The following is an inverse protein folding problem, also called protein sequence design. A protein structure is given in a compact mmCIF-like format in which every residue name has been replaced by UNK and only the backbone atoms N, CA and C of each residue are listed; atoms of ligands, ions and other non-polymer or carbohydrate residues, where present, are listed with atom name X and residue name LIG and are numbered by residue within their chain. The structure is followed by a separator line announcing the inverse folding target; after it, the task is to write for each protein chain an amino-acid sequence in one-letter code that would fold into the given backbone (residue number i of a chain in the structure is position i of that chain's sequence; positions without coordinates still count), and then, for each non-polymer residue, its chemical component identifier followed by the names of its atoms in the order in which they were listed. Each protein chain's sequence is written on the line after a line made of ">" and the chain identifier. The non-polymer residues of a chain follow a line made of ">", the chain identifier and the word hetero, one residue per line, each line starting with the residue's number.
data_IF_038373293597
#
_entry.id   IF_038373293597
#
_cell.length_a   1.000
_cell.length_b   1.000
_cell.length_c   1.000
_cell.angle_alpha   90.00
_cell.angle_beta   90.00
_cell.angle_gamma   90.00
#
_symmetry.space_group_name_H-M   'P 1'
#
loop_
_entity.id
_entity.type
_entity.pdbx_description
1 polymer ?
#
# COMPACT_ATOMS: atom_id res chain seq x y z
N UNK A 1 -43.94 -4.23 7.81
CA UNK A 1 -42.76 -3.30 7.64
C UNK A 1 -42.32 -3.02 9.12
N UNK A 2 -41.29 -3.59 9.85
CA UNK A 2 -40.50 -3.22 10.55
C UNK A 2 -38.98 -2.64 9.82
N UNK A 3 -38.48 -1.60 10.18
CA UNK A 3 -37.61 -0.68 9.79
C UNK A 3 -36.47 -0.97 10.95
N UNK A 4 -35.68 -2.25 10.37
CA UNK A 4 -34.69 -2.03 11.41
C UNK A 4 -33.71 -0.79 11.75
N UNK A 5 -33.83 0.22 12.46
CA UNK A 5 -32.79 1.44 12.26
C UNK A 5 -31.93 0.63 12.92
N UNK A 6 -30.82 -0.26 12.01
CA UNK A 6 -29.45 -0.11 12.66
C UNK A 6 -29.06 1.34 13.32
N UNK A 7 -29.10 1.25 14.16
CA UNK A 7 -28.12 2.24 15.19
C UNK A 7 -26.84 2.31 14.87
N UNK A 8 -26.36 2.36 13.74
CA UNK A 8 -25.18 2.45 13.58
C UNK A 8 -24.39 3.61 14.65
N UNK A 9 -23.64 3.01 15.92
CA UNK A 9 -22.90 3.88 16.46
C UNK A 9 -22.01 4.77 15.61
N UNK A 10 -22.04 6.31 15.73
CA UNK A 10 -21.43 7.51 15.00
C UNK A 10 -19.98 7.18 15.61
N UNK A 11 -18.49 6.97 14.87
CA UNK A 11 -17.75 6.95 15.35
C UNK A 11 -17.72 8.40 15.97
N UNK A 12 -17.02 8.13 17.28
CA UNK A 12 -16.43 9.21 17.91
C UNK A 12 -15.00 9.50 18.75
N UNK A 13 -14.43 8.96 17.71
CA UNK A 13 -13.45 8.99 17.72
C UNK A 13 -12.10 8.38 18.72
N UNK A 14 -13.28 8.07 19.62
CA UNK A 14 -11.84 7.20 20.91
C UNK A 14 -11.42 5.68 20.44
N UNK A 15 -11.97 5.29 19.53
CA UNK A 15 -11.56 4.13 18.87
C UNK A 15 -10.22 4.21 18.44
N UNK A 16 -9.08 2.88 18.84
CA UNK A 16 -7.48 2.99 18.42
C UNK A 16 -7.21 2.31 17.13
N UNK A 17 -6.12 2.86 16.68
CA UNK A 17 -5.59 2.63 15.73
C UNK A 17 -3.92 2.51 15.87
N UNK A 18 -3.30 1.65 14.75
CA UNK A 18 -1.78 1.39 15.35
C UNK A 18 -0.59 1.81 14.23
N UNK A 19 -0.51 3.37 14.78
CA UNK A 19 0.42 3.77 13.50
C UNK A 19 1.88 3.84 13.47
N UNK A 20 2.76 3.11 12.50
CA UNK A 20 4.58 3.13 12.76
C UNK A 20 5.25 4.33 12.86
N UNK A 21 6.53 3.89 13.36
CA UNK A 21 6.94 5.09 14.12
C UNK A 21 6.66 6.33 13.40
N UNK A 22 6.74 6.38 11.83
CA UNK A 22 7.04 7.52 10.68
C UNK A 22 5.85 8.43 10.80
N UNK A 23 4.60 7.33 11.16
CA UNK A 23 3.30 7.57 11.30
C UNK A 23 2.63 8.16 10.06
N UNK A 24 2.50 9.75 10.03
CA UNK A 24 2.04 10.38 8.60
C UNK A 24 2.91 11.29 8.29
N UNK A 25 3.18 11.82 7.12
CA UNK A 25 3.53 12.94 6.13
C UNK A 25 3.13 12.71 5.28
N UNK A 26 3.46 14.32 4.36
CA UNK A 26 3.43 14.62 2.69
C UNK A 26 4.56 14.43 2.38
N UNK A 27 4.02 13.88 0.72
CA UNK A 27 5.81 13.85 -0.23
C UNK A 27 4.34 13.67 -1.31
N UNK A 28 5.72 12.89 -2.73
CA UNK A 28 5.07 12.54 -3.57
C UNK A 28 4.73 10.99 -3.54
N UNK A 29 4.24 10.38 -4.08
CA UNK A 29 4.09 8.82 -4.28
C UNK A 29 5.71 8.61 -5.32
N UNK A 30 6.04 7.74 -4.40
CA UNK A 30 7.35 6.87 -5.11
C UNK A 30 7.42 5.69 -6.06
N UNK A 31 5.90 4.95 -5.65
CA UNK A 31 5.87 3.87 -6.33
C UNK A 31 4.71 3.29 -7.26
N UNK A 32 4.40 2.57 -8.16
CA UNK A 32 3.18 1.82 -8.70
C UNK A 32 2.31 3.19 -9.25
N UNK A 33 1.09 3.12 -9.73
CA UNK A 33 0.13 3.42 -10.36
C UNK A 33 0.53 5.14 -10.22
N UNK A 34 0.54 6.00 -8.95
CA UNK A 34 0.02 6.78 -8.72
C UNK A 34 1.77 8.06 -8.59
N UNK A 35 2.66 7.59 -9.07
CA UNK A 35 3.88 7.79 -8.83
C UNK A 35 4.30 9.09 -9.49
N UNK A 36 4.79 9.71 -8.60
CA UNK A 36 4.65 11.47 -8.73
C UNK A 36 3.64 12.00 -7.70
N UNK A 37 2.73 11.73 -7.82
CA UNK A 37 1.36 11.98 -7.17
C UNK A 37 1.55 12.70 -5.53
N UNK A 38 1.45 14.22 -5.21
CA UNK A 38 1.34 14.78 -3.98
C UNK A 38 0.17 13.65 -2.89
N UNK A 39 1.14 12.93 -2.08
CA UNK A 39 0.36 12.34 -1.08
C UNK A 39 0.44 12.59 0.25
N UNK A 40 -0.64 12.25 1.27
CA UNK A 40 -0.57 12.08 2.66
C UNK A 40 -0.28 10.76 2.50
N UNK A 41 0.69 10.45 3.37
CA UNK A 41 1.36 8.76 3.81
C UNK A 41 0.80 8.68 5.15
N UNK A 42 -0.67 7.56 5.44
CA UNK A 42 -0.28 7.44 6.53
C UNK A 42 -0.07 5.58 7.05
N UNK A 43 1.10 5.79 7.37
CA UNK A 43 1.85 4.07 7.58
C UNK A 43 1.49 3.39 9.19
N UNK A 44 0.63 2.35 8.39
CA UNK A 44 0.36 1.45 9.85
C UNK A 44 1.45 0.55 10.01
N UNK A 45 1.03 0.00 11.87
CA UNK A 45 2.17 -1.29 11.89
C UNK A 45 1.47 -1.82 11.69
N UNK A 46 1.98 -3.20 12.13
CA UNK A 46 1.72 -4.72 12.01
C UNK A 46 1.65 -5.36 10.38
N UNK A 47 1.86 -6.40 10.18
CA UNK A 47 2.02 -6.92 8.60
C UNK A 47 1.97 -8.62 9.26
N UNK A 48 0.96 -8.98 8.41
CA UNK A 48 0.86 -11.07 8.50
C UNK A 48 1.92 -11.47 7.63
N UNK A 49 2.97 -11.05 6.89
CA UNK A 49 4.03 -11.78 6.37
C UNK A 49 5.44 -10.80 7.02
N UNK A 50 6.22 -11.74 7.14
CA UNK A 50 7.87 -11.03 6.87
C UNK A 50 8.87 -10.49 5.95
N UNK A 51 8.45 -11.56 5.05
CA UNK A 51 9.88 -10.75 3.47
C UNK A 51 10.67 -11.01 3.84
N UNK A 52 11.52 -12.10 4.54
CA UNK A 52 12.80 -11.70 4.73
C UNK A 52 13.78 -12.60 3.39
N UNK A 53 13.14 -12.92 2.53
CA UNK A 53 13.82 -13.43 1.20
C UNK A 53 14.24 -11.80 0.86
N UNK A 54 14.05 -10.64 0.89
CA UNK A 54 14.82 -9.56 0.57
C UNK A 54 15.37 -9.02 1.57
N UNK A 55 16.31 -10.13 2.33
CA UNK A 55 17.22 -9.32 3.47
C UNK A 55 18.70 -8.93 2.61
N UNK A 56 18.91 -8.12 3.10
CA UNK A 56 20.32 -7.34 2.45
C UNK A 56 21.16 -6.78 3.53
N UNK A 57 22.37 -6.32 3.24
CA UNK A 57 23.41 -5.55 4.27
C UNK A 57 22.67 -4.15 5.12
N UNK A 58 21.85 -3.72 4.01
CA UNK A 58 20.86 -2.84 4.71
C UNK A 58 19.57 -2.70 5.25
N UNK A 59 19.32 -4.02 4.69
CA UNK A 59 17.92 -4.20 5.44
C UNK A 59 17.73 -6.07 5.62
N UNK A 60 18.89 -6.32 7.04
CA UNK A 60 19.03 -7.20 7.28
C UNK A 60 17.43 -8.27 7.76
N UNK A 61 16.89 -7.39 8.14
CA UNK A 61 15.47 -8.07 8.58
C UNK A 61 14.34 -8.77 6.95
N UNK A 62 14.41 -7.91 5.96
CA UNK A 62 13.75 -8.62 4.88
C UNK A 62 13.19 -7.22 4.29
N UNK A 63 12.09 -7.01 5.06
CA UNK A 63 10.99 -6.29 4.44
C UNK A 63 12.06 -4.86 4.47
N UNK A 64 12.08 -4.06 3.59
CA UNK A 64 12.70 -2.50 3.73
C UNK A 64 11.74 -1.46 5.20
N UNK A 65 10.87 -1.71 4.93
CA UNK A 65 9.83 -1.03 5.97
C UNK A 65 9.47 -1.95 7.44
N UNK A 66 10.07 -2.55 7.34
CA UNK A 66 10.17 -3.68 8.76
C UNK A 66 10.50 -3.03 10.29
N UNK A 67 11.38 -1.79 10.32
CA UNK A 67 11.54 -1.13 11.27
C UNK A 67 10.81 -0.37 11.65
N UNK A 68 10.13 0.33 10.60
CA UNK A 68 8.73 1.52 10.25
C UNK A 68 7.99 0.54 11.08
N UNK A 69 7.84 -0.52 10.65
CA UNK A 69 5.64 -1.04 10.88
C UNK A 69 6.00 -1.99 12.01
N UNK A 70 6.90 -2.39 12.42
CA UNK A 70 7.40 -3.20 14.05
C UNK A 70 6.71 -2.55 15.26
N UNK A 71 7.38 -1.12 14.89
CA UNK A 71 6.63 -0.39 16.12
C UNK A 71 5.17 0.09 15.97
N UNK A 72 4.55 -0.10 17.22
CA UNK A 72 3.51 0.15 17.77
C UNK A 72 2.87 1.45 18.48
N UNK A 73 2.49 2.63 17.62
CA UNK A 73 2.33 3.88 18.15
C UNK A 73 0.42 3.27 18.01
N UNK A 74 0.12 3.75 19.43
CA UNK A 74 -1.30 3.31 19.64
C UNK A 74 -2.09 4.55 20.04
N UNK A 75 -2.99 5.57 19.19
CA UNK A 75 -3.42 6.49 18.87
C UNK A 75 -4.99 6.25 18.56
N UNK A 76 -5.88 7.31 19.36
CA UNK A 76 -7.03 7.17 18.89
C UNK A 76 -7.21 7.85 17.72
N UNK A 77 -8.36 7.31 17.25
CA UNK A 77 -9.18 8.32 15.90
C UNK A 77 -9.04 9.67 15.82
N UNK A 78 -9.43 9.84 17.14
CA UNK A 78 -9.22 11.79 17.28
C UNK A 78 -7.54 12.09 16.94
N UNK A 79 -6.83 11.28 18.05
CA UNK A 79 -5.61 12.03 17.91
C UNK A 79 -4.94 12.19 16.74
N UNK A 80 -5.48 11.25 15.66
CA UNK A 80 -4.78 11.17 13.95
C UNK A 80 -5.50 12.02 13.14
N UNK A 81 -7.15 12.58 13.59
CA UNK A 81 -7.58 13.58 12.81
C UNK A 81 -7.22 14.84 13.46
N UNK A 82 -6.93 15.00 14.79
CA UNK A 82 -6.13 15.89 15.31
C UNK A 82 -4.90 16.13 14.44
N UNK A 83 -4.24 15.56 14.51
CA UNK A 83 -2.45 15.68 13.74
C UNK A 83 -3.12 15.99 12.18
N UNK A 84 -3.42 15.38 11.66
CA UNK A 84 -3.74 15.79 10.22
C UNK A 84 -4.18 17.19 10.01
N UNK A 85 -5.42 17.77 10.63
CA UNK A 85 -5.77 18.84 10.69
C UNK A 85 -4.72 20.13 11.10
N UNK A 86 -4.01 19.76 12.03
CA UNK A 86 -2.80 20.86 12.89
C UNK A 86 -1.60 20.82 12.08
N UNK A 87 -1.25 19.52 11.13
CA UNK A 87 0.15 19.67 10.11
C UNK A 87 -0.78 20.33 8.27
N UNK A 88 -1.39 21.12 8.61
CA UNK A 88 -2.12 21.58 7.46
C UNK A 88 -2.42 20.13 6.27
N UNK A 89 -2.25 19.11 6.14
CA UNK A 89 -2.26 18.02 5.62
C UNK A 89 -4.14 17.62 5.10
N UNK A 90 -4.85 18.14 5.48
CA UNK A 90 -6.21 18.49 5.43
C UNK A 90 -6.40 19.13 4.62
N UNK A 91 -5.91 20.18 4.46
CA UNK A 91 -5.24 21.32 3.18
C UNK A 91 -4.93 20.59 1.81
N UNK A 92 -3.96 20.05 2.51
CA UNK A 92 -3.30 19.05 0.80
C UNK A 92 -4.32 18.10 0.29
N UNK A 93 -5.13 17.61 1.45
CA UNK A 93 -6.03 16.42 0.84
C UNK A 93 -6.94 16.84 0.61
N UNK A 94 -8.04 18.04 0.69
CA UNK A 94 -8.69 18.82 0.27
C UNK A 94 -8.49 19.32 -1.28
N UNK A 95 -7.28 19.45 -1.58
CA UNK A 95 -6.23 20.14 -2.74
C UNK A 95 -6.49 18.74 -3.64
N UNK A 96 -6.83 17.94 -3.63
CA UNK A 96 -6.21 16.37 -4.57
C UNK A 96 -5.20 15.83 -4.14
N UNK A 97 -4.33 16.19 -3.15
CA UNK A 97 -3.47 15.01 -2.54
C UNK A 97 -4.35 13.63 -1.97
N UNK A 98 -3.56 12.59 -2.16
CA UNK A 98 -3.85 11.01 -2.03
C UNK A 98 -3.93 11.25 -0.70
N UNK A 99 -4.99 10.48 0.22
CA UNK A 99 -4.46 10.15 1.78
C UNK A 99 -4.15 8.38 1.07
N UNK A 100 -2.67 8.38 0.87
CA UNK A 100 -2.24 6.79 0.76
C UNK A 100 -1.95 5.98 2.01
N UNK A 101 -2.90 4.57 2.14
CA UNK A 101 -2.56 4.62 3.36
C UNK A 101 -1.88 3.02 2.98
N UNK A 102 -0.75 2.91 4.11
CA UNK A 102 0.52 1.90 4.00
C UNK A 102 0.87 1.35 5.17
N UNK A 103 1.86 0.52 5.14
CA UNK A 103 2.79 0.32 6.53
C UNK A 103 3.63 -0.86 6.66
N UNK A 104 3.27 -1.47 6.72
CA UNK A 104 2.89 -3.45 7.03
C UNK A 104 1.81 -4.17 6.13
N UNK A 105 0.89 -4.46 6.66
CA UNK A 105 -0.08 -4.24 6.17
C UNK A 105 -1.74 -3.96 6.51
N UNK A 106 -1.99 -2.41 5.77
CA UNK A 106 -3.22 -1.82 6.24
C UNK A 106 -4.68 -2.92 6.33
N UNK A 107 -4.70 -3.47 6.05
CA UNK A 107 -6.04 -4.63 5.70
C UNK A 107 -6.06 -5.26 7.26
N UNK A 108 -4.77 -5.54 7.71
CA UNK A 108 -4.77 -6.20 9.01
C UNK A 108 -5.89 -5.13 10.28
N UNK A 109 -5.80 -3.79 10.30
CA UNK A 109 -6.56 -3.01 10.83
C UNK A 109 -7.71 -2.35 9.79
N UNK A 110 -8.03 -3.12 8.74
CA UNK A 110 -9.36 -2.61 8.20
C UNK A 110 -10.26 -2.06 8.97
N UNK A 111 -11.10 -3.01 9.87
CA UNK A 111 -12.09 -2.05 10.81
C UNK A 111 -11.76 -0.49 11.29
N UNK A 112 -10.62 -0.52 11.96
CA UNK A 112 -10.47 0.81 12.74
C UNK A 112 -10.38 1.95 11.41
N UNK A 113 -9.54 1.30 10.24
CA UNK A 113 -9.51 2.51 9.22
C UNK A 113 -10.88 3.34 8.27
N UNK A 114 -12.20 2.24 8.75
CA UNK A 114 -13.41 2.03 8.37
C UNK A 114 -13.75 3.05 9.19
N UNK A 115 -14.09 3.14 10.46
CA UNK A 115 -14.38 4.32 11.39
C UNK A 115 -13.63 5.20 11.44
N UNK A 116 -12.27 5.33 11.35
CA UNK A 116 -11.24 6.05 10.79
C UNK A 116 -12.29 7.45 10.12
N UNK A 117 -12.42 6.65 8.66
CA UNK A 117 -13.26 7.28 7.57
C UNK A 117 -14.62 8.10 8.12
N UNK A 118 -15.29 7.14 9.00
CA UNK A 118 -16.68 7.38 9.54
C UNK A 118 -16.46 9.02 10.25
N UNK A 119 -15.27 8.97 11.32
CA UNK A 119 -15.04 10.20 11.82
C UNK A 119 -14.50 11.08 10.70
N UNK A 120 -13.73 10.97 10.00
CA UNK A 120 -13.63 12.30 9.02
C UNK A 120 -14.93 12.77 8.07
N UNK A 121 -15.58 12.07 8.16
CA UNK A 121 -17.05 12.12 7.29
C UNK A 121 -18.00 13.42 7.67
N UNK A 122 -17.99 12.65 8.97
CA UNK A 122 -18.84 13.20 10.15
C UNK A 122 -18.01 14.93 10.54
N UNK A 123 -16.86 14.60 10.61
CA UNK A 123 -16.16 16.68 11.25
C UNK A 123 -16.34 17.13 9.98
N UNK A 124 -15.54 16.81 8.73
CA UNK A 124 -14.99 17.17 7.68
C UNK A 124 -16.16 17.65 6.82
N UNK A 125 -16.96 17.02 6.68
CA UNK A 125 -17.94 16.64 5.64
C UNK A 125 -17.65 15.74 4.39
N UNK A 126 -16.59 15.57 4.20
CA UNK A 126 -15.99 15.01 2.82
C UNK A 126 -15.14 13.75 3.17
N UNK A 127 -14.53 12.55 2.31
CA UNK A 127 -13.41 11.85 2.86
C UNK A 127 -12.84 12.14 1.64
N UNK A 128 -11.06 12.19 1.46
CA UNK A 128 -10.18 12.31 0.63
C UNK A 128 -10.25 11.34 -0.35
N UNK A 129 -9.61 11.73 -1.24
CA UNK A 129 -8.80 10.25 -2.77
C UNK A 129 -8.40 9.62 -0.99
N UNK A 130 -8.48 8.24 -1.66
CA UNK A 130 -7.89 7.03 -1.05
C UNK A 130 -7.38 6.10 -1.41
N UNK A 131 -6.17 6.22 -1.76
CA UNK A 131 -5.88 4.62 -2.45
C UNK A 131 -4.59 3.94 -1.18
N UNK A 132 -4.76 2.31 -1.28
CA UNK A 132 -4.37 1.56 -0.18
C UNK A 132 -3.12 0.90 -0.89
N UNK A 133 -1.82 0.65 -0.20
CA UNK A 133 -0.84 -0.42 -0.54
C UNK A 133 -0.96 -1.42 0.02
N UNK A 134 -1.26 -3.00 -0.22
CA UNK A 134 -1.38 -3.89 -0.10
C UNK A 134 -0.73 -4.99 -0.76
N UNK A 135 -0.41 -6.28 0.52
CA UNK A 135 0.08 -7.64 0.19
C UNK A 135 -1.04 -8.78 -0.88
N UNK A 136 -2.09 -7.80 -0.83
CA UNK A 136 -3.38 -8.85 -1.21
C UNK A 136 -3.60 -10.27 -0.48
N UNK A 137 -3.38 -10.56 0.41
CA UNK A 137 -3.28 -11.56 1.14
C UNK A 137 -4.66 -11.56 2.44
N UNK A 138 -5.59 -10.07 2.17
CA UNK A 138 -6.53 -9.69 3.23
C UNK A 138 -7.65 -9.48 2.54
N UNK A 139 -8.92 -9.83 2.33
CA UNK A 139 -9.74 -9.19 1.19
C UNK A 139 -10.08 -7.89 1.78
N UNK A 140 -10.48 -6.87 1.13
CA UNK A 140 -10.94 -5.80 1.35
C UNK A 140 -12.70 -5.95 1.47
N UNK A 141 -13.00 -4.80 2.65
CA UNK A 141 -14.23 -4.89 2.97
C UNK A 141 -15.04 -4.39 2.01
N UNK A 142 -16.08 -4.41 1.56
CA UNK A 142 -17.04 -3.73 0.53
C UNK A 142 -17.28 -2.21 0.68
N UNK A 143 -17.27 -2.10 2.10
CA UNK A 143 -17.19 -0.34 1.88
C UNK A 143 -16.28 0.41 1.50
N UNK A 144 -14.92 -0.18 1.44
CA UNK A 144 -13.96 0.16 0.91
C UNK A 144 -14.43 1.03 -0.85
N UNK A 145 -15.01 0.37 -1.70
CA UNK A 145 -15.60 0.05 -2.91
C UNK A 145 -16.90 1.43 -2.50
N UNK A 146 -17.60 1.49 -1.89
CA UNK A 146 -18.20 2.58 -1.25
C UNK A 146 -17.83 3.74 -1.26
N UNK A 147 -16.83 3.81 -0.56
CA UNK A 147 -15.77 5.40 -0.48
C UNK A 147 -14.89 5.78 -1.52
N UNK A 148 -15.21 4.92 -2.73
CA UNK A 148 -14.20 4.63 -4.02
C UNK A 148 -12.56 4.83 -3.80
N UNK A 149 -12.10 3.68 -2.94
CA UNK A 149 -10.75 3.61 -2.40
C UNK A 149 -10.31 2.81 -3.99
N UNK A 150 -9.59 3.45 -4.06
CA UNK A 150 -7.93 2.10 -4.72
C UNK A 150 -7.30 1.60 -4.56
N UNK A 151 -7.11 0.44 -4.93
CA UNK A 151 -5.82 -0.60 -4.77
C UNK A 151 -4.39 -0.32 -5.44
N UNK A 152 -3.70 -0.18 -4.89
CA UNK A 152 -2.05 -0.52 -5.33
C UNK A 152 -1.79 -2.28 -4.95
N UNK A 153 -1.72 -3.06 -5.04
CA UNK A 153 -1.41 -4.36 -4.84
C UNK A 153 -0.02 -4.88 -4.68
N UNK A 154 0.96 -5.36 -4.30
CA UNK A 154 1.98 -5.47 -3.87
C UNK A 154 2.19 -6.93 -4.02
N UNK A 155 1.14 -8.43 -4.45
CA UNK A 155 1.28 -9.77 -4.15
C UNK A 155 3.03 -9.61 -3.94
N UNK A 156 3.07 -11.05 -3.55
CA UNK A 156 4.52 -11.65 -2.56
C UNK A 156 4.80 -12.61 -3.59
N UNK A 157 6.22 -12.52 -4.23
CA UNK A 157 6.10 -13.86 -5.15
C UNK A 157 7.20 -14.58 -4.32
N UNK A 158 7.78 -16.01 -5.06
CA UNK A 158 8.20 -16.80 -4.08
C UNK A 158 9.95 -15.97 -3.35
N UNK A 159 10.40 -15.09 -4.40
CA UNK A 159 11.74 -14.45 -3.87
C UNK A 159 11.18 -13.43 -2.39
N UNK A 160 10.25 -13.20 -1.98
CA UNK A 160 9.98 -12.86 -0.94
C UNK A 160 10.38 -13.71 0.45
N UNK A 161 10.25 -15.05 0.17
CA UNK A 161 11.06 -15.88 1.28
C UNK A 161 9.84 -16.32 1.95
N UNK A 162 8.33 -15.78 2.00
CA UNK A 162 7.21 -16.65 2.98
C UNK A 162 6.65 -18.12 2.24
N UNK A 163 6.23 -18.57 2.96
CA UNK A 163 5.25 -19.75 2.23
C UNK A 163 4.81 -19.32 1.92
N UNK A 164 4.06 -19.98 0.69
CA UNK A 164 3.12 -19.75 -0.34
C UNK A 164 1.40 -19.82 -0.06
N UNK A 165 1.42 -20.99 1.01
CA UNK A 165 0.24 -20.82 1.82
C UNK A 165 -0.45 -19.54 2.55
N UNK A 166 1.00 -18.21 3.16
CA UNK A 166 1.26 -17.34 3.65
C UNK A 166 0.56 -15.92 2.89
N UNK A 167 1.30 -16.22 1.29
CA UNK A 167 1.33 -15.18 0.58
C UNK A 167 0.67 -14.76 -0.82
N UNK A 168 0.42 -16.25 -1.01
CA UNK A 168 -0.45 -16.63 -2.06
C UNK A 168 -2.53 -16.95 -1.80
N UNK A 169 -3.21 -15.78 -1.93
CA UNK A 169 -4.54 -15.89 -1.73
C UNK A 169 -5.35 -15.88 -3.09
N UNK A 170 -5.70 -16.87 -3.37
CA UNK A 170 -6.35 -17.18 -5.04
C UNK A 170 -7.83 -15.77 -4.82
N UNK A 171 -8.30 -16.11 -4.04
CA UNK A 171 -10.18 -14.91 -3.92
C UNK A 171 -9.78 -13.75 -3.39
N UNK A 172 -8.78 -13.46 -2.84
CA UNK A 172 -8.05 -11.95 -2.79
C UNK A 172 -8.01 -11.32 -4.07
N UNK A 173 -6.86 -12.50 -4.88
CA UNK A 173 -5.98 -11.74 -6.25
C UNK A 173 -7.35 -11.80 -7.09
N UNK A 174 -8.28 -12.45 -7.15
CA UNK A 174 -9.51 -12.66 -7.93
C UNK A 174 -10.46 -10.94 -7.72
N UNK A 175 -10.62 -10.81 -6.49
CA UNK A 175 -10.90 -9.49 -5.87
C UNK A 175 -10.40 -8.79 -6.31
N UNK A 176 -9.22 -8.38 -6.17
CA UNK A 176 -8.35 -7.21 -6.59
C UNK A 176 -8.36 -7.00 -8.30
N UNK A 177 -8.43 -8.32 -9.11
CA UNK A 177 -8.33 -8.64 -10.68
C UNK A 177 -9.77 -7.39 -11.32
N UNK A 178 -10.75 -8.28 -10.74
CA UNK A 178 -12.41 -7.96 -10.81
C UNK A 178 -12.55 -6.13 -10.59
N UNK A 179 -12.29 -5.68 -9.59
CA UNK A 179 -12.57 -4.71 -8.61
C UNK A 179 -11.44 -3.45 -9.24
N UNK A 180 -10.25 -3.50 -10.34
CA UNK A 180 -9.84 -2.67 -10.88
C UNK A 180 -8.53 -2.23 -10.41
N UNK A 181 -8.00 -3.00 -9.39
CA UNK A 181 -6.95 -2.42 -8.58
C UNK A 181 -5.60 -2.99 -9.67
N UNK A 182 -4.68 -1.65 -9.21
CA UNK A 182 -3.18 -1.99 -9.71
C UNK A 182 -2.17 -2.95 -9.45
N UNK A 183 -1.59 -3.67 -9.95
CA UNK A 183 -0.27 -5.00 -9.29
C UNK A 183 0.54 -4.59 -9.57
N UNK A 184 1.50 -4.40 -8.44
CA UNK A 184 3.00 -4.06 -8.78
C UNK A 184 4.17 -5.13 -8.35
N UNK A 185 4.81 -5.77 -8.83
CA UNK A 185 5.63 -7.07 -8.94
C UNK A 185 6.75 -6.84 -8.39
N UNK A 186 7.18 -6.72 -7.64
CA UNK A 186 9.11 -6.66 -7.20
C UNK A 186 10.12 -7.91 -8.14
N UNK A 187 11.14 -6.99 -9.02
CA UNK A 187 11.57 -7.90 -9.67
C UNK A 187 13.01 -7.93 -9.20
N UNK A 188 13.76 -8.97 -8.69
CA UNK A 188 14.68 -9.26 -8.47
C UNK A 188 15.90 -9.46 -9.89
N UNK A 189 15.57 -10.46 -10.36
CA UNK A 189 15.63 -11.57 -12.00
C UNK A 189 14.83 -11.74 -12.43
N UNK A 190 15.76 -12.02 -13.76
CA UNK A 190 14.38 -11.75 -15.08
C UNK A 190 13.52 -12.92 -15.05
N UNK A 191 14.25 -14.11 -14.54
CA UNK A 191 13.05 -15.61 -14.35
C UNK A 191 12.20 -15.13 -13.26
N UNK A 192 11.82 -13.85 -12.78
CA UNK A 192 10.88 -13.60 -11.45
C UNK A 192 9.87 -13.50 -12.85
N UNK A 193 9.83 -13.04 -13.67
CA UNK A 193 8.71 -12.65 -14.57
C UNK A 193 7.56 -14.05 -15.17
N UNK A 194 8.16 -15.43 -14.78
CA UNK A 194 7.49 -16.78 -15.18
C UNK A 194 6.41 -16.77 -13.90
N UNK A 195 6.91 -16.37 -12.79
CA UNK A 195 5.80 -16.58 -11.92
C UNK A 195 4.82 -15.37 -11.92
N UNK A 196 5.20 -13.84 -12.35
CA UNK A 196 4.65 -13.26 -12.93
C UNK A 196 3.34 -13.89 -13.81
N UNK A 197 3.39 -14.16 -14.63
CA UNK A 197 2.66 -14.72 -15.58
C UNK A 197 2.02 -16.06 -14.88
N UNK A 198 2.54 -16.93 -14.38
CA UNK A 198 1.89 -18.25 -14.06
C UNK A 198 1.27 -18.42 -12.84
N UNK A 199 1.83 -17.34 -12.12
CA UNK A 199 0.68 -17.31 -10.81
C UNK A 199 -0.43 -16.03 -10.81
N UNK A 200 -0.30 -15.45 -11.04
CA UNK A 200 -0.85 -13.93 -11.21
C UNK A 200 -1.56 -13.89 -12.84
N UNK A 201 -0.72 -13.11 -13.77
CA UNK A 201 -1.49 -12.86 -14.90
C UNK A 201 -2.32 -13.83 -15.12
N UNK A 202 -2.02 -15.07 -15.46
CA UNK A 202 -2.77 -16.42 -16.23
C UNK A 202 -3.81 -16.81 -15.83
N UNK A 203 -3.63 -16.87 -14.57
CA UNK A 203 -4.91 -17.54 -13.66
C UNK A 203 -6.00 -16.57 -13.10
N UNK A 204 -5.82 -15.23 -13.36
CA UNK A 204 -6.82 -14.05 -13.08
C UNK A 204 -6.96 -12.79 -14.04
N UNK A 205 -6.44 -13.14 -15.37
CA UNK A 205 -6.71 -12.38 -16.34
C UNK A 205 -6.67 -10.86 -16.36
N UNK A 206 -5.45 -10.60 -15.34
CA UNK A 206 -5.17 -9.18 -15.27
C UNK A 206 -4.72 -8.39 -16.70
N UNK A 207 -5.09 -7.41 -16.91
CA UNK A 207 -4.66 -6.49 -18.01
C UNK A 207 -3.22 -6.30 -18.01
N UNK A 208 -3.04 -6.27 -18.69
CA UNK A 208 -1.17 -5.80 -18.70
C UNK A 208 -0.96 -4.32 -18.41
N UNK A 209 -2.13 -3.40 -18.56
CA UNK A 209 -2.09 -1.97 -18.39
C UNK A 209 -2.23 -1.94 -16.93
N UNK A 210 -2.55 -2.76 -16.05
CA UNK A 210 -2.78 -2.72 -14.70
C UNK A 210 -1.17 -3.47 -14.11
N UNK A 211 -0.08 -3.76 -14.58
CA UNK A 211 1.11 -4.24 -14.20
C UNK A 211 2.06 -3.72 -13.99
N UNK A 212 2.59 -3.29 -12.77
CA UNK A 212 4.19 -2.40 -12.89
C UNK A 212 5.00 -3.79 -12.39
N UNK A 213 6.10 -3.32 -12.66
CA UNK A 213 7.00 -3.63 -12.86
C UNK A 213 8.40 -3.21 -11.50
N UNK A 214 8.68 -3.16 -10.84
CA UNK A 214 9.77 -2.20 -10.21
C UNK A 214 10.95 -3.37 -9.37
N UNK A 215 11.94 -2.67 -9.59
CA UNK A 215 13.24 -3.62 -9.51
C UNK A 215 13.42 -3.81 -7.93
N UNK A 216 13.99 -4.61 -7.26
CA UNK A 216 14.36 -5.67 -6.11
C UNK A 216 15.74 -4.69 -5.66
N UNK A 217 15.22 -3.35 -4.89
CA UNK A 217 16.70 -2.42 -4.68
C UNK A 217 15.77 -1.63 -3.29
N UNK A 218 17.11 -1.63 -2.40
CA UNK A 218 17.17 -0.84 -0.62
C UNK A 218 17.24 0.58 -1.15
N UNK A 219 18.42 1.09 -2.14
CA UNK A 219 19.28 2.13 -2.51
C UNK A 219 19.15 2.52 -3.76
N UNK A 220 19.70 4.07 -4.06
CA UNK A 220 19.96 4.49 -5.31
C UNK A 220 20.93 3.77 -6.57
N UNK A 221 21.53 3.37 -5.70
CA UNK A 221 22.83 2.27 -6.50
C UNK A 221 22.50 1.04 -6.59
N UNK A 222 21.78 0.23 -5.94
CA UNK A 222 21.55 -0.64 -6.29
C UNK A 222 19.93 -0.49 -7.64
N UNK A 223 19.40 1.01 -7.54
CA UNK A 223 18.33 1.02 -8.20
C UNK A 223 18.92 1.10 -9.56
N UNK A 224 19.54 1.79 -9.45
CA UNK A 224 20.44 2.23 -11.17
C UNK A 224 20.75 1.45 -11.22
N UNK A 225 21.68 0.31 -10.99
CA UNK A 225 22.18 -1.47 -11.49
C UNK A 225 21.35 -2.38 -12.07
N UNK A 226 19.68 -2.21 -11.35
CA UNK A 226 18.65 -3.18 -11.59
C UNK A 226 17.96 -2.34 -12.38
N UNK A 227 17.13 -1.16 -12.53
CA UNK A 227 15.97 -0.54 -13.48
C UNK A 227 16.35 -0.58 -14.53
N UNK A 228 17.37 -1.33 -15.68
CA UNK A 228 17.17 -1.22 -16.70
C UNK A 228 16.70 -2.57 -17.50
N UNK A 229 17.63 -3.57 -16.62
CA UNK A 229 16.59 -4.85 -16.85
C UNK A 229 15.29 -5.01 -16.56
N UNK A 230 15.12 -4.64 -15.53
CA UNK A 230 13.26 -4.45 -15.53
C UNK A 230 12.26 -3.60 -16.22
N UNK A 231 13.11 -2.41 -16.60
CA UNK A 231 12.68 -1.72 -18.18
C UNK A 231 12.14 -2.56 -18.96
N UNK A 232 13.53 -3.19 -19.58
CA UNK A 232 13.26 -3.79 -20.67
C UNK A 232 11.87 -4.97 -20.53
N UNK A 233 11.94 -5.37 -19.12
CA UNK A 233 11.25 -6.79 -19.50
C UNK A 233 9.80 -6.24 -18.99
N UNK A 234 9.43 -4.81 -18.54
CA UNK A 234 8.38 -4.12 -18.36
C UNK A 234 7.68 -4.09 -20.26
N UNK A 235 8.80 -3.11 -20.91
CA UNK A 235 9.00 -3.22 -22.48
C UNK A 235 8.55 -4.33 -23.59
N UNK A 236 9.12 -5.66 -23.02
CA UNK A 236 9.13 -6.25 -23.69
C UNK A 236 7.60 -7.06 -23.67
N UNK A 237 6.83 -7.07 -22.25
CA UNK A 237 5.90 -7.45 -22.16
C UNK A 237 4.55 -6.60 -21.70
N UNK A 238 4.89 -5.20 -22.42
CA UNK A 238 3.73 -4.13 -22.38
C UNK A 238 3.14 -3.80 -20.71
N UNK A 239 3.84 -4.07 -19.52
CA UNK A 239 4.02 -3.68 -18.48
C UNK A 239 4.27 -2.54 -18.56
N UNK A 240 4.18 -1.69 -17.32
CA UNK A 240 4.20 -0.40 -16.72
C UNK A 240 5.57 -0.61 -16.05
N UNK A 241 6.35 0.12 -16.11
CA UNK A 241 7.79 0.47 -14.86
C UNK A 241 7.59 1.23 -14.28
N UNK A 242 7.34 0.51 -12.67
CA UNK A 242 7.73 1.74 -11.68
C UNK A 242 9.14 1.73 -11.13
N UNK A 243 9.74 2.81 -11.57
CA UNK A 243 11.09 2.85 -10.63
C UNK A 243 10.52 3.25 -8.96
N UNK A 244 11.68 3.13 -8.50
CA UNK A 244 11.25 3.97 -6.73
C UNK A 244 11.75 5.01 -6.55
N UNK A 245 11.04 6.24 -6.99
CA UNK A 245 11.31 7.52 -7.28
C UNK A 245 11.86 7.99 -6.25
N UNK A 246 11.40 7.89 -4.68
CA UNK A 246 12.14 8.46 -3.50
C UNK A 246 13.66 8.09 -3.62
N UNK A 247 13.87 6.84 -4.24
CA UNK A 247 15.77 6.73 -3.71
C UNK A 247 16.47 7.50 -4.73
N UNK A 248 15.35 7.24 -5.88
CA UNK A 248 16.12 8.09 -6.93
C UNK A 248 16.75 9.50 -6.71
N UNK A 249 15.73 10.39 -5.35
CA UNK A 249 15.91 12.01 -5.43
C UNK A 249 15.89 11.75 -4.53
N UNK A 250 15.99 11.07 -2.99
CA UNK A 250 16.64 11.68 -1.42
C UNK A 250 17.53 10.63 -1.33
N UNK A 251 17.41 9.31 -1.65
CA UNK A 251 18.26 8.17 -1.47
C UNK A 251 17.52 7.44 -0.53
N UNK A 252 18.30 7.06 0.68
CA UNK A 252 17.83 6.63 1.68
C UNK A 252 17.02 7.30 3.28
N UNK A 253 17.13 8.73 2.65
CA UNK A 253 16.32 9.82 3.64
C UNK A 253 14.68 9.67 3.92
N UNK A 254 14.76 9.68 5.35
CA UNK A 254 13.14 9.04 5.59
C UNK A 254 12.64 10.40 5.88
N UNK A 255 11.51 10.50 5.63
CA UNK A 255 10.44 11.81 5.52
C UNK A 255 10.19 12.77 4.91
N UNK A 256 10.42 12.95 4.03
CA UNK A 256 11.03 13.44 2.63
C UNK A 256 9.94 13.53 1.78
#
# INVERSE_FOLDING_TARGET
>A
MIEKESTIMKADGTETIYLSDDKIFYTVEGEGEFIGYPSVFMRLSMCNLTCKGFASADSPHGCDSYISWSVKNKLTLKDVFDFLASSGYKDHLYNGAILKITGGEPLVQQKALLRFLEYMEVEWGWVPRIDFETNATILPDPEWERVGATFTTSPKMSNNGDPVDRRYKPKVLDWHSINGSGFKFVIDKESDIDEVFSKYITPFDIPTGRVWLMPCCGSREEHIEKAPMVAELAKKYRFNFSPRLHLLVWNMALKV
#
